data_IF_582322525414
#
_entry.id   IF_582322525414
#
_cell.length_a   1.000
_cell.length_b   1.000
_cell.length_c   1.000
_cell.angle_alpha   90.00
_cell.angle_beta   90.00
_cell.angle_gamma   90.00
#
_symmetry.space_group_name_H-M   'P 1'
#
loop_
_entity.id
_entity.type
_entity.pdbx_description
1 polymer ?
#
# COMPACT_ATOMS: atom_id res chain seq x y z
N UNK A 1 -3.22 10.31 30.60
CA UNK A 1 -2.76 9.76 29.64
C UNK A 1 -2.75 10.43 28.85
N UNK A 2 -1.43 11.00 27.93
CA UNK A 2 -1.38 11.93 26.93
C UNK A 2 -2.17 11.01 25.92
N UNK A 3 -3.09 11.82 25.44
CA UNK A 3 -3.73 11.39 24.02
C UNK A 3 -2.84 11.62 23.13
N UNK A 4 -2.04 11.32 21.92
CA UNK A 4 -1.83 11.37 20.80
C UNK A 4 -1.89 11.94 20.07
N UNK A 5 -1.66 13.06 19.63
CA UNK A 5 -2.24 13.52 18.13
C UNK A 5 -2.67 12.88 17.32
N UNK A 6 -4.01 12.31 16.75
CA UNK A 6 -4.38 11.52 15.86
C UNK A 6 -4.11 12.52 14.55
N UNK A 7 -3.41 12.23 13.50
CA UNK A 7 -3.05 12.80 12.56
C UNK A 7 -4.16 12.49 11.36
N UNK A 8 -4.62 11.20 11.15
CA UNK A 8 -5.52 10.33 9.98
C UNK A 8 -6.23 9.51 10.37
N UNK A 9 -7.20 8.97 10.08
CA UNK A 9 -7.70 7.96 10.07
C UNK A 9 -8.67 7.11 9.09
N UNK A 10 -7.66 6.02 8.24
CA UNK A 10 -8.03 5.69 7.67
C UNK A 10 -9.39 4.40 7.50
N UNK A 11 -9.58 3.55 6.36
CA UNK A 11 -10.06 2.67 6.73
C UNK A 11 -9.61 1.25 7.60
N UNK A 12 -8.42 1.15 7.41
CA UNK A 12 -7.55 -0.40 8.26
C UNK A 12 -6.63 0.41 9.14
N UNK A 13 -6.36 1.97 9.12
CA UNK A 13 -4.80 2.05 9.74
C UNK A 13 -5.23 3.47 10.17
N UNK A 14 -4.88 3.75 11.66
CA UNK A 14 -4.73 5.55 12.24
C UNK A 14 -3.54 5.40 12.30
N UNK A 15 -3.10 7.15 11.93
CA UNK A 15 -1.59 7.88 11.99
C UNK A 15 -2.07 9.14 13.39
N UNK A 16 -0.97 8.51 14.30
CA UNK A 16 -0.52 9.43 15.17
C UNK A 16 0.55 10.32 14.91
N UNK A 17 0.77 11.83 15.41
CA UNK A 17 2.01 12.19 15.78
C UNK A 17 3.01 11.18 16.47
N UNK A 18 4.31 11.16 15.84
CA UNK A 18 5.75 10.54 15.89
C UNK A 18 6.68 11.11 17.48
N UNK A 19 7.34 10.11 18.02
CA UNK A 19 7.92 10.67 18.98
C UNK A 19 9.49 11.93 18.37
N UNK A 20 9.23 11.87 17.14
CA UNK A 20 10.47 13.01 16.30
C UNK A 20 10.09 13.32 15.56
N UNK A 21 10.34 14.64 14.88
CA UNK A 21 9.87 14.96 13.78
C UNK A 21 10.55 14.18 12.55
N UNK A 22 9.04 14.75 11.59
CA UNK A 22 9.10 13.45 10.53
C UNK A 22 8.89 12.24 10.66
N UNK A 23 8.54 11.66 11.68
CA UNK A 23 8.04 10.19 11.83
C UNK A 23 6.43 10.11 12.85
N UNK A 24 6.08 8.90 12.42
CA UNK A 24 4.49 8.97 12.52
C UNK A 24 4.45 7.44 13.42
N UNK A 25 3.30 7.70 14.10
CA UNK A 25 2.59 6.33 14.62
C UNK A 25 1.79 5.50 13.82
N UNK A 26 1.74 4.54 13.01
CA UNK A 26 0.68 3.96 12.28
C UNK A 26 0.70 2.59 13.38
N UNK A 27 -0.96 2.59 13.37
CA UNK A 27 -1.75 2.04 14.09
C UNK A 27 -2.86 1.06 13.09
N UNK A 28 -2.57 0.08 13.79
CA UNK A 28 -3.33 -1.23 12.40
C UNK A 28 -4.42 -1.46 13.38
N UNK A 29 -5.42 -1.29 12.52
CA UNK A 29 -7.28 -1.78 13.12
C UNK A 29 -7.52 -2.97 12.57
N UNK A 30 -8.54 -3.59 13.67
CA UNK A 30 -9.12 -5.26 13.33
C UNK A 30 -10.13 -5.00 12.22
N UNK A 31 -10.84 -3.40 11.75
CA UNK A 31 -11.57 -2.65 10.47
C UNK A 31 -11.04 -3.59 9.61
N UNK A 32 -11.71 -4.29 8.99
CA UNK A 32 -11.97 -5.16 7.46
C UNK A 32 -13.11 -4.06 6.78
N UNK A 33 -12.78 -3.49 5.05
CA UNK A 33 -13.68 -3.12 4.20
C UNK A 33 -13.62 -3.82 3.07
N UNK A 34 -14.43 -3.89 2.59
CA UNK A 34 -14.85 -4.53 1.15
C UNK A 34 -15.78 -3.63 0.32
N UNK A 35 -15.59 -3.33 -1.23
CA UNK A 35 -16.55 -3.26 -1.76
C UNK A 35 -16.71 -1.37 -2.12
N UNK A 36 -15.69 -0.47 -1.65
CA UNK A 36 -15.38 0.75 -1.33
C UNK A 36 -16.37 0.95 -0.11
N UNK A 37 -16.14 0.10 0.77
CA UNK A 37 -17.03 0.92 1.99
C UNK A 37 -18.15 0.14 2.28
N UNK A 38 -18.92 -0.82 1.29
CA UNK A 38 -20.05 -1.09 1.30
C UNK A 38 -20.28 -2.54 2.05
N UNK A 39 -19.39 -3.02 2.81
CA UNK A 39 -18.97 -3.91 4.04
C UNK A 39 -18.07 -3.42 4.73
N UNK A 40 -18.61 -3.72 6.22
CA UNK A 40 -17.49 -3.56 7.16
C UNK A 40 -17.83 -4.13 8.54
N UNK A 41 -16.65 -5.15 8.56
CA UNK A 41 -16.36 -5.88 9.69
C UNK A 41 -15.41 -5.69 10.31
N UNK A 42 -15.15 -6.10 12.19
CA UNK A 42 -14.31 -6.20 12.93
C UNK A 42 -13.62 -7.52 12.60
N UNK A 43 -12.59 -7.93 12.41
CA UNK A 43 -11.66 -9.17 12.46
C UNK A 43 -10.81 -9.35 13.27
N UNK A 44 -10.93 -10.03 14.72
CA UNK A 44 -10.47 -9.67 15.88
C UNK A 44 -8.94 -10.26 15.72
N UNK A 45 -8.03 -9.55 16.23
CA UNK A 45 -6.88 -9.88 15.82
C UNK A 45 -6.14 -9.36 14.00
N UNK A 46 -6.77 -9.22 13.61
CA UNK A 46 -6.19 -8.51 11.77
C UNK A 46 -5.19 -7.55 12.13
N UNK A 47 -5.78 -6.72 12.80
CA UNK A 47 -4.25 -5.44 13.14
C UNK A 47 -3.26 -6.13 13.66
N UNK A 48 -3.44 -7.01 14.44
CA UNK A 48 -1.65 -7.51 14.97
C UNK A 48 -1.15 -8.31 13.98
N UNK A 49 -1.84 -9.40 13.22
CA UNK A 49 -1.48 -9.85 12.34
C UNK A 49 -0.71 -9.55 11.04
N UNK A 50 -1.63 -7.85 10.46
CA UNK A 50 -0.92 -7.29 9.57
C UNK A 50 0.31 -6.44 9.64
N UNK A 51 0.12 -5.82 11.20
CA UNK A 51 1.29 -5.16 11.59
C UNK A 51 2.57 -6.11 11.76
N UNK A 52 2.45 -7.43 11.64
CA UNK A 52 3.45 -8.41 12.33
C UNK A 52 3.81 -8.96 10.47
N UNK A 53 3.19 -8.94 9.62
CA UNK A 53 3.24 -9.10 8.47
C UNK A 53 4.12 -7.88 7.65
N UNK A 54 3.88 -6.90 8.32
CA UNK A 54 3.78 -5.80 7.16
C UNK A 54 5.53 -5.33 8.03
N UNK A 55 5.63 -5.49 9.04
CA UNK A 55 6.90 -6.03 9.86
C UNK A 55 8.13 -6.08 9.41
N UNK A 56 7.88 -7.81 9.29
CA UNK A 56 8.64 -8.64 8.13
C UNK A 56 9.04 -8.29 7.05
N UNK A 57 7.60 -8.10 5.69
CA UNK A 57 8.00 -7.45 4.67
C UNK A 57 9.34 -6.33 4.40
N UNK A 58 8.85 -5.76 5.68
CA UNK A 58 9.38 -3.82 5.35
C UNK A 58 10.60 -4.44 5.64
N UNK A 59 11.06 -5.19 6.67
CA UNK A 59 12.33 -5.26 7.70
C UNK A 59 13.24 -6.36 6.54
N UNK A 60 13.03 -6.94 5.44
CA UNK A 60 13.37 -7.30 4.38
C UNK A 60 13.75 -6.92 3.21
N UNK A 61 12.61 -5.69 2.47
CA UNK A 61 12.95 -4.91 1.52
C UNK A 61 14.15 -3.71 2.02
N UNK A 62 13.90 -3.40 3.51
CA UNK A 62 14.64 -2.41 3.32
C UNK A 62 16.52 -3.24 4.08
N UNK A 63 16.38 -4.30 4.15
CA UNK A 63 17.58 -5.51 3.88
C UNK A 63 18.67 -5.65 2.60
N UNK A 64 17.68 -5.44 1.77
CA UNK A 64 18.13 -5.47 0.52
C UNK A 64 18.22 -3.89 -0.07
N UNK A 65 18.39 -3.17 0.62
CA UNK A 65 18.24 -1.61 0.12
C UNK A 65 17.36 -0.77 -0.63
N UNK A 66 16.10 -1.29 -0.65
CA UNK A 66 14.79 -0.76 -1.10
C UNK A 66 14.09 0.01 -0.11
N UNK A 67 14.51 1.49 -0.24
CA UNK A 67 13.98 2.23 0.79
C UNK A 67 12.39 2.24 0.95
N UNK A 68 12.03 2.48 2.48
CA UNK A 68 10.88 2.25 2.55
C UNK A 68 10.76 3.33 3.67
N UNK A 69 9.33 3.48 4.11
CA UNK A 69 9.17 4.54 5.58
C UNK A 69 8.86 3.73 6.96
N UNK A 70 9.45 2.16 6.61
CA UNK A 70 9.27 1.73 8.32
C UNK A 70 10.66 1.88 8.57
N UNK A 71 10.50 2.00 9.74
CA UNK A 71 11.59 2.18 10.58
C UNK A 71 11.53 1.24 11.91
N UNK A 72 10.42 1.16 12.69
CA UNK A 72 10.82 -0.40 13.48
C UNK A 72 9.15 -0.65 14.28
N UNK A 73 8.77 -1.65 14.52
CA UNK A 73 7.76 -1.91 15.43
C UNK A 73 7.63 -1.59 16.79
N UNK A 74 6.61 -0.99 16.96
CA UNK A 74 6.55 -0.42 19.09
C UNK A 74 6.30 -1.05 19.63
N UNK A 75 4.81 -2.19 19.17
CA UNK A 75 3.88 -3.28 19.86
C UNK A 75 3.26 -3.58 18.87
N UNK A 76 2.71 -4.88 19.57
CA UNK A 76 1.45 -5.86 18.40
C UNK A 76 0.61 -4.51 17.69
N UNK A 77 0.19 -3.22 17.41
CA UNK A 77 -0.14 -2.76 16.64
C UNK A 77 0.12 -1.77 16.07
N UNK A 78 1.16 -1.14 16.26
CA UNK A 78 1.71 -0.24 16.15
C UNK A 78 3.02 0.10 15.58
N UNK A 79 3.39 0.77 14.79
CA UNK A 79 4.82 0.68 13.75
C UNK A 79 5.25 2.67 14.07
N UNK A 80 6.46 2.42 14.10
CA UNK A 80 7.49 4.12 13.73
C UNK A 80 7.79 3.95 12.62
N UNK A 81 7.12 4.57 11.64
CA UNK A 81 6.99 5.04 10.31
C UNK A 81 8.00 6.51 9.98
N UNK A 82 8.67 6.55 8.95
CA UNK A 82 8.62 7.92 8.59
C UNK A 82 7.70 8.69 7.95
N UNK A 83 7.42 9.70 8.29
CA UNK A 83 6.56 10.62 7.41
C UNK A 83 6.80 11.27 5.92
N UNK A 84 5.46 10.75 5.18
CA UNK A 84 6.11 10.91 3.54
C UNK A 84 4.50 11.59 3.04
N UNK A 85 5.08 12.49 1.47
CA UNK A 85 4.03 13.03 0.85
C UNK A 85 3.76 11.93 -0.01
N UNK A 86 2.09 11.17 0.20
CA UNK A 86 1.82 9.98 -0.41
C UNK A 86 1.06 10.43 -1.81
N UNK A 87 2.01 10.13 -2.99
CA UNK A 87 1.92 10.09 -4.29
C UNK A 87 0.25 9.36 -4.55
N UNK A 88 -0.70 10.53 -4.91
CA UNK A 88 -2.67 9.84 -4.67
C UNK A 88 -2.74 8.82 -5.72
N UNK A 89 -1.97 7.52 -5.78
CA UNK A 89 -2.17 6.80 -6.94
C UNK A 89 -1.52 5.13 -5.64
N UNK A 90 -2.73 4.17 -6.23
CA UNK A 90 -2.26 3.14 -5.71
C UNK A 90 -1.24 1.84 -7.20
N UNK A 91 -0.14 1.67 -6.88
CA UNK A 91 1.04 0.84 -7.70
C UNK A 91 0.46 -0.59 -7.53
N UNK A 92 -0.44 -1.58 -8.62
CA UNK A 92 -1.20 -2.63 -8.68
C UNK A 92 -0.08 -3.61 -9.70
N UNK A 93 0.65 -4.66 -8.89
CA UNK A 93 1.48 -5.41 -9.92
C UNK A 93 0.76 -6.85 -9.85
N UNK A 94 0.60 -7.29 -10.84
CA UNK A 94 0.35 -8.45 -11.32
C UNK A 94 0.88 -9.87 -12.28
N UNK A 95 1.02 -10.70 -11.37
CA UNK A 95 1.44 -11.72 -12.22
C UNK A 95 0.62 -12.56 -12.52
N UNK A 96 -0.68 -13.10 -12.15
CA UNK A 96 -1.60 -13.74 -12.48
C UNK A 96 -2.90 -13.10 -12.64
N UNK A 97 -3.88 -13.34 -13.51
CA UNK A 97 -4.97 -12.76 -13.68
C UNK A 97 -6.07 -13.29 -12.40
N UNK A 98 -6.25 -12.43 -12.07
CA UNK A 98 -7.40 -12.11 -10.86
C UNK A 98 -8.16 -10.87 -10.33
N UNK A 99 -8.97 -10.86 -9.83
CA UNK A 99 -9.71 -9.51 -9.45
C UNK A 99 -10.34 -8.44 -10.33
N UNK A 100 -10.10 -7.24 -10.82
CA UNK A 100 -10.47 -6.63 -11.38
C UNK A 100 -10.28 -6.78 -12.89
N UNK A 101 -8.84 -7.34 -12.91
CA UNK A 101 -8.11 -7.48 -14.40
C UNK A 101 -8.82 -8.51 -14.88
N UNK A 102 -9.31 -9.58 -14.46
CA UNK A 102 -10.30 -10.43 -14.79
C UNK A 102 -11.84 -9.93 -15.51
N UNK A 103 -12.48 -9.32 -14.51
CA UNK A 103 -13.42 -8.34 -14.86
C UNK A 103 -13.69 -8.13 -16.07
N UNK A 104 -12.44 -6.98 -16.10
CA UNK A 104 -12.14 -5.92 -16.88
C UNK A 104 -12.12 -6.61 -18.47
N UNK A 105 -11.17 -7.48 -18.46
CA UNK A 105 -10.89 -7.82 -19.59
C UNK A 105 -11.33 -9.10 -19.86
N UNK A 106 -11.96 -9.72 -19.66
CA UNK A 106 -12.41 -11.23 -19.80
C UNK A 106 -12.05 -12.70 -19.42
N UNK A 107 -11.00 -12.04 -18.96
CA UNK A 107 -9.78 -13.57 -18.84
C UNK A 107 -9.94 -14.39 -17.76
N UNK A 108 -9.56 -16.12 -17.91
CA UNK A 108 -10.00 -16.88 -17.05
C UNK A 108 -9.14 -16.33 -15.89
N UNK A 109 -10.21 -17.09 -14.10
CA UNK A 109 -8.89 -16.42 -13.33
C UNK A 109 -7.96 -17.56 -12.91
N UNK A 110 -6.65 -17.14 -12.20
CA UNK A 110 -5.51 -18.18 -12.26
C UNK A 110 -4.65 -18.01 -13.67
N UNK A 111 -5.04 -17.55 -14.65
CA UNK A 111 -4.15 -17.98 -15.90
C UNK A 111 -3.09 -17.00 -15.64
N UNK A 112 -1.86 -17.40 -15.77
CA UNK A 112 -0.49 -16.78 -15.81
C UNK A 112 -0.21 -15.83 -16.78
N UNK A 113 0.19 -14.51 -16.09
CA UNK A 113 0.40 -13.77 -17.27
C UNK A 113 2.10 -13.62 -17.99
N UNK A 114 1.78 -13.19 -19.26
CA UNK A 114 3.41 -13.80 -19.76
C UNK A 114 4.34 -12.70 -19.43
N UNK A 115 4.27 -11.90 -18.69
CA UNK A 115 5.18 -10.90 -17.80
C UNK A 115 4.09 -10.24 -16.77
N UNK A 116 4.92 -9.67 -15.56
CA UNK A 116 4.21 -8.87 -14.68
C UNK A 116 3.33 -7.35 -15.46
N UNK A 117 2.36 -7.53 -15.25
CA UNK A 117 2.10 -6.02 -15.47
C UNK A 117 1.92 -5.21 -14.18
N UNK A 118 1.82 -3.60 -14.69
CA UNK A 118 1.94 -2.40 -13.60
C UNK A 118 0.59 -1.61 -13.85
N UNK A 119 -0.29 -1.62 -13.32
CA UNK A 119 -1.41 -0.58 -13.33
C UNK A 119 -1.20 0.40 -12.53
N UNK A 120 -1.65 1.49 -12.69
CA UNK A 120 -1.86 2.31 -11.56
C UNK A 120 -3.74 3.02 -11.84
N UNK A 121 -4.16 2.99 -10.29
CA UNK A 121 -5.74 3.64 -10.36
C UNK A 121 -4.88 5.17 -9.13
N UNK A 122 -6.19 6.47 -9.35
CA UNK A 122 -5.46 7.21 -8.72
C UNK A 122 -6.70 7.30 -7.31
N UNK A 123 -5.66 7.64 -6.11
CA UNK A 123 -6.42 6.94 -5.22
C UNK A 123 -7.81 8.14 -4.63
N UNK A 124 -8.81 7.83 -4.61
CA UNK A 124 -9.63 8.45 -4.07
C UNK A 124 -11.32 7.67 -4.23
N UNK A 125 -11.32 7.62 -2.79
CA UNK A 125 -12.27 6.77 -2.02
C UNK A 125 -13.75 6.95 -2.95
N UNK A 126 -14.02 8.36 -3.32
CA UNK A 126 -15.22 8.77 -3.67
C UNK A 126 -15.30 8.63 -5.08
N UNK A 127 -14.31 8.83 -5.46
CA UNK A 127 -14.27 7.77 -6.87
C UNK A 127 -14.10 6.41 -7.24
N UNK A 128 -14.21 5.50 -6.54
CA UNK A 128 -13.70 4.00 -6.41
C UNK A 128 -12.34 3.49 -7.14
N UNK A 129 -11.66 4.64 -6.48
CA UNK A 129 -10.06 4.26 -7.05
C UNK A 129 -10.18 3.89 -8.24
N UNK A 130 -10.68 4.84 -9.51
CA UNK A 130 -10.08 4.91 -10.93
C UNK A 130 -8.70 4.14 -11.34
N UNK A 131 -8.91 3.56 -12.49
CA UNK A 131 -7.56 2.71 -13.49
C UNK A 131 -7.43 4.29 -14.54
N UNK A 132 -5.88 4.98 -13.97
CA UNK A 132 -5.69 5.58 -15.15
C UNK A 132 -4.61 5.55 -15.85
N UNK A 133 -4.32 6.34 -16.65
CA UNK A 133 -2.87 6.62 -17.27
C UNK A 133 -1.61 7.04 -16.91
N UNK A 134 -0.53 6.92 -17.32
CA UNK A 134 0.73 7.85 -17.22
C UNK A 134 0.37 9.24 -17.61
N UNK A 135 -0.16 9.16 -18.73
CA UNK A 135 -0.49 10.29 -19.27
C UNK A 135 -1.43 10.68 -18.72
N UNK A 136 -2.41 10.57 -17.86
CA UNK A 136 -3.33 10.92 -16.75
C UNK A 136 -2.57 11.57 -15.48
N UNK A 137 -1.56 11.11 -15.07
CA UNK A 137 -0.73 11.03 -13.83
C UNK A 137 0.28 12.23 -13.99
N UNK A 138 0.90 12.48 -15.16
CA UNK A 138 1.96 13.49 -15.38
C UNK A 138 0.82 14.96 -15.83
N UNK A 139 0.13 14.87 -16.69
CA UNK A 139 -1.17 15.83 -16.93
C UNK A 139 -1.54 16.71 -15.45
N UNK A 140 -1.86 15.69 -14.72
CA UNK A 140 -2.48 16.51 -13.38
C UNK A 140 -1.61 16.52 -12.44
N UNK A 141 -0.25 16.06 -12.90
CA UNK A 141 1.16 17.00 -11.94
C UNK A 141 1.35 15.87 -10.25
N UNK A 142 0.18 14.87 -10.55
CA UNK A 142 0.32 13.33 -9.12
C UNK A 142 1.67 12.79 -8.98
N UNK A 143 2.44 12.73 -10.12
CA UNK A 143 3.95 11.83 -10.18
C UNK A 143 4.54 12.72 -11.34
N UNK A 144 5.78 13.59 -10.96
CA UNK A 144 6.37 13.61 -12.51
C UNK A 144 7.03 12.57 -13.51
N UNK A 145 7.62 12.44 -14.59
CA UNK A 145 8.39 11.47 -15.19
C UNK A 145 8.90 10.59 -14.31
N UNK A 146 10.26 11.25 -13.79
CA UNK A 146 10.92 10.59 -13.26
C UNK A 146 11.12 10.11 -11.88
N UNK A 147 9.57 10.67 -11.28
CA UNK A 147 8.68 9.72 -10.14
C UNK A 147 8.66 8.43 -10.61
N UNK A 148 7.46 8.54 -11.69
CA UNK A 148 7.17 6.97 -12.64
C UNK A 148 8.49 6.47 -12.66
N UNK A 149 9.09 6.69 -12.98
CA UNK A 149 10.23 5.36 -14.36
C UNK A 149 10.91 5.00 -12.41
N UNK A 150 11.20 5.66 -11.40
CA UNK A 150 11.31 5.03 -10.00
C UNK A 150 10.57 4.52 -9.70
N UNK A 151 8.79 4.74 -9.33
CA UNK A 151 7.88 3.83 -8.89
C UNK A 151 8.13 2.52 -10.28
N UNK A 152 7.75 2.78 -10.95
CA UNK A 152 8.28 1.37 -12.23
C UNK A 152 9.41 0.32 -11.82
N UNK A 153 10.65 0.68 -11.60
CA UNK A 153 11.63 0.26 -11.11
C UNK A 153 11.73 -0.37 -9.80
N UNK A 154 11.44 0.40 -8.69
CA UNK A 154 11.08 0.11 -7.77
C UNK A 154 9.80 -1.39 -7.47
N UNK A 155 8.68 -0.93 -8.00
CA UNK A 155 7.38 -2.22 -8.22
C UNK A 155 7.74 -3.63 -8.62
N UNK A 156 8.99 -3.49 -9.68
CA UNK A 156 8.95 -4.40 -9.90
C UNK A 156 10.29 -5.22 -9.15
N UNK A 157 11.38 -4.36 -8.83
CA UNK A 157 12.27 -4.73 -7.69
C UNK A 157 11.33 -5.68 -6.32
N UNK A 158 10.42 -4.82 -5.50
CA UNK A 158 9.70 -5.48 -4.67
C UNK A 158 9.09 -6.72 -5.06
N UNK A 159 8.37 -7.12 -6.25
CA UNK A 159 7.15 -7.96 -7.02
C UNK A 159 8.52 -9.13 -7.43
N UNK A 160 9.96 -9.25 -7.75
CA UNK A 160 10.69 -10.45 -7.55
C UNK A 160 10.86 -10.62 -6.56
N UNK A 161 11.75 -9.50 -5.04
CA UNK A 161 11.48 -10.28 -4.33
C UNK A 161 10.64 -10.79 -3.50
N UNK A 162 9.35 -10.68 -3.66
CA UNK A 162 7.61 -11.00 -2.79
C UNK A 162 7.82 -12.26 -3.72
N UNK A 163 7.54 -12.17 -4.73
CA UNK A 163 7.37 -13.80 -5.52
C UNK A 163 8.35 -14.67 -5.02
N UNK A 164 9.48 -14.47 -5.10
CA UNK A 164 10.77 -15.33 -4.37
C UNK A 164 10.13 -15.63 -2.78
N UNK A 165 10.01 -14.89 -1.68
CA UNK A 165 9.35 -15.14 -0.55
C UNK A 165 8.46 -15.86 -0.60
N UNK A 166 7.72 -15.97 -1.70
CA UNK A 166 6.00 -16.78 -0.98
C UNK A 166 5.85 -17.76 -1.93
#
# INVERSE_FOLDING_TARGET
MNRRRKIYDGKAKTLYEGPEPGTLIQYFKDDATAGNGARHEVIDGKGVLNNRISEYIFSKLNGLGIPTHFIRRVNMREQLIKEVEIIPLEIIVRNVAAGSLVKRLGLEPGTQLPRSIIEFCYKDDALGDPMVSEEHITAFGWATPQELDDIMALAIRVNDFLTGLF
#
